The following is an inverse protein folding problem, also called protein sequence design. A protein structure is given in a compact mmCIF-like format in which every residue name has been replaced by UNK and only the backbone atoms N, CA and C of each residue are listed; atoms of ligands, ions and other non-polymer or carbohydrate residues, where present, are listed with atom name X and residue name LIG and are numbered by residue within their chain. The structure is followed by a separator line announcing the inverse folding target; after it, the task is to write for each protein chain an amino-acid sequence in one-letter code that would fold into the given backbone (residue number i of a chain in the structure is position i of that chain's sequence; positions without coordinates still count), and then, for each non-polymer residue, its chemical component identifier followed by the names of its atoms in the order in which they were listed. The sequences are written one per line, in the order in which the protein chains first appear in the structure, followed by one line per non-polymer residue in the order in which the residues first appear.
data_IF_380213518279
#
_entry.id   IF_380213518279
#
_cell.length_a   1.000
_cell.length_b   1.000
_cell.length_c   1.000
_cell.angle_alpha   90.00
_cell.angle_beta   90.00
_cell.angle_gamma   90.00
#
_symmetry.space_group_name_H-M   'P 1'
#
loop_
_entity.id
_entity.type
_entity.pdbx_description
1 polymer ?
#
# COMPACT_ATOMS: atom_id res chain seq x y z
N UNK A 1 -34.63 -4.91 6.19
CA UNK A 1 -34.26 -5.12 4.79
C UNK A 1 -32.48 -4.34 5.10
N UNK A 2 -32.00 -5.32 5.86
CA UNK A 2 -30.84 -4.47 6.19
C UNK A 2 -29.67 -4.20 5.27
N UNK A 3 -28.81 -3.16 5.49
CA UNK A 3 -27.45 -2.89 4.64
C UNK A 3 -27.10 -3.86 3.55
N UNK A 4 -26.90 -3.10 2.22
CA UNK A 4 -26.02 -3.06 1.47
C UNK A 4 -24.58 -2.56 1.93
N UNK A 5 -23.64 -4.34 1.90
CA UNK A 5 -22.11 -4.02 2.77
C UNK A 5 -21.52 -3.46 0.74
N UNK A 6 -21.43 -2.22 0.71
CA UNK A 6 -20.89 -1.43 -0.43
C UNK A 6 -19.56 -2.04 -0.51
N UNK A 7 -19.01 -3.75 -1.00
CA UNK A 7 -17.98 -3.93 -1.13
C UNK A 7 -17.27 -3.19 -2.17
N UNK A 8 -16.67 -1.64 -1.95
CA UNK A 8 -15.72 -1.00 -2.81
C UNK A 8 -14.86 -1.81 -3.04
N UNK A 9 -14.24 -2.17 -4.69
CA UNK A 9 -13.34 -2.91 -4.91
C UNK A 9 -11.85 -2.65 -4.42
N UNK A 10 -11.27 -3.50 -3.93
CA UNK A 10 -9.97 -3.13 -3.60
C UNK A 10 -9.48 -2.47 -4.67
N UNK A 11 -8.41 -1.29 -4.54
CA UNK A 11 -7.88 -0.60 -5.56
C UNK A 11 -6.55 -1.53 -5.94
N UNK A 12 -6.49 -1.76 -7.63
CA UNK A 12 -5.38 -2.29 -8.07
C UNK A 12 -4.08 -1.96 -7.37
N UNK A 13 -2.78 -2.47 -7.32
CA UNK A 13 -1.86 -2.25 -7.15
C UNK A 13 -0.90 -1.27 -7.49
N UNK A 14 -1.35 -1.63 -9.16
CA UNK A 14 -0.83 -0.43 -9.93
C UNK A 14 -1.47 1.46 -9.87
N UNK A 15 -2.54 1.09 -8.79
CA UNK A 15 -3.31 2.35 -9.02
C UNK A 15 -2.34 3.58 -7.77
N UNK A 16 -1.83 2.68 -6.80
CA UNK A 16 -1.10 3.09 -5.55
C UNK A 16 0.55 3.54 -6.34
N UNK A 17 0.45 3.51 -7.04
CA UNK A 17 2.22 3.91 -7.89
C UNK A 17 2.15 5.84 -7.77
N UNK A 18 3.10 6.03 -6.92
CA UNK A 18 2.68 7.34 -6.91
C UNK A 18 2.21 8.12 -6.07
N UNK A 19 1.50 6.91 -5.19
CA UNK A 19 0.90 7.85 -3.68
C UNK A 19 1.79 7.51 -2.41
N UNK A 20 1.29 7.95 -1.55
CA UNK A 20 2.33 8.43 -0.32
C UNK A 20 1.57 7.72 0.99
N UNK A 21 2.36 6.92 1.67
CA UNK A 21 1.49 6.50 2.88
C UNK A 21 2.38 6.26 4.52
N UNK A 22 1.96 6.03 5.51
CA UNK A 22 2.96 5.94 6.79
C UNK A 22 2.94 4.60 7.39
N UNK A 23 3.96 3.98 7.48
CA UNK A 23 3.44 2.73 8.32
C UNK A 23 3.52 2.85 9.51
N UNK A 24 1.89 2.45 9.69
CA UNK A 24 1.19 2.49 11.07
C UNK A 24 1.20 4.04 11.38
N UNK A 25 0.62 4.38 12.72
CA UNK A 25 0.39 5.86 12.38
C UNK A 25 1.87 6.99 13.23
N UNK A 26 2.68 6.00 13.42
CA UNK A 26 3.53 6.75 14.05
C UNK A 26 5.19 6.23 13.19
N UNK A 27 4.97 5.68 12.31
CA UNK A 27 6.39 5.41 11.44
C UNK A 27 6.49 6.35 10.52
N UNK A 28 8.03 6.07 9.82
CA UNK A 28 8.25 6.87 8.52
C UNK A 28 7.21 7.02 6.87
N UNK A 29 7.44 8.18 6.88
CA UNK A 29 6.16 8.39 5.42
C UNK A 29 7.55 7.52 4.13
N UNK A 30 6.45 6.58 3.21
CA UNK A 30 6.89 6.39 2.03
C UNK A 30 6.61 6.34 1.27
N UNK A 31 6.62 6.54 -0.25
CA UNK A 31 6.07 6.41 -1.42
C UNK A 31 6.24 4.93 -2.10
N UNK A 32 5.21 4.65 -2.79
CA UNK A 32 4.88 3.62 -3.49
C UNK A 32 5.15 3.79 -5.02
N UNK A 33 6.48 3.26 -4.96
CA UNK A 33 7.18 3.22 -6.70
C UNK A 33 7.22 2.28 -7.54
N UNK A 34 6.81 0.85 -7.46
CA UNK A 34 6.31 0.17 -8.05
C UNK A 34 5.47 -1.40 -7.74
N UNK A 35 5.13 -1.98 -8.54
CA UNK A 35 4.16 -3.17 -8.51
C UNK A 35 5.52 -4.03 -8.24
N UNK A 36 5.97 -4.82 -7.09
CA UNK A 36 7.18 -6.28 -7.26
C UNK A 36 6.41 -7.69 -7.28
N UNK A 37 7.02 -8.48 -6.79
CA UNK A 37 6.33 -9.73 -6.98
C UNK A 37 5.07 -10.54 -6.61
N UNK A 38 4.11 -11.33 -7.36
CA UNK A 38 2.78 -11.53 -7.03
C UNK A 38 3.80 -12.64 -5.94
N UNK A 39 2.73 -12.48 -5.12
CA UNK A 39 2.31 -13.80 -3.92
C UNK A 39 1.58 -14.75 -4.67
N UNK A 40 1.60 -15.77 -3.55
CA UNK A 40 -0.02 -16.74 -4.33
C UNK A 40 -0.80 -16.93 -3.62
N UNK A 41 -0.90 -16.11 -2.38
CA UNK A 41 -2.28 -15.92 -1.61
C UNK A 41 -3.18 -14.40 -2.53
N UNK A 42 -3.26 -14.47 -4.31
CA UNK A 42 -3.69 -13.14 -3.90
C UNK A 42 -3.18 -11.59 -3.83
N UNK A 43 -1.88 -11.91 -3.18
CA UNK A 43 -1.29 -10.65 -2.70
C UNK A 43 0.04 -10.50 -3.06
N UNK A 44 0.73 -9.29 -3.43
CA UNK A 44 1.90 -9.13 -4.34
C UNK A 44 2.70 -7.78 -3.14
N UNK A 45 4.07 -8.03 -3.33
CA UNK A 45 4.97 -7.09 -2.55
C UNK A 45 4.61 -5.94 -3.50
N UNK A 46 5.01 -4.85 -2.71
CA UNK A 46 4.99 -3.84 -3.40
C UNK A 46 6.07 -2.65 -2.80
N UNK A 47 7.08 -2.48 -4.25
CA UNK A 47 7.88 -1.68 -3.91
C UNK A 47 7.65 -0.45 -3.26
N UNK A 48 8.59 0.35 -1.85
CA UNK A 48 8.41 1.67 -1.74
C UNK A 48 9.33 2.13 -1.12
N UNK A 49 9.21 3.54 -1.24
CA UNK A 49 10.81 4.33 -0.51
C UNK A 49 10.60 5.16 0.34
N UNK A 50 11.67 4.98 1.48
CA UNK A 50 10.93 5.45 2.22
C UNK A 50 11.39 7.51 2.03
N UNK A 51 10.59 8.58 2.27
CA UNK A 51 11.02 9.53 1.85
C UNK A 51 12.14 10.57 2.66
N UNK A 52 12.12 10.05 4.01
CA UNK A 52 12.98 10.29 4.85
C UNK A 52 14.57 10.10 4.52
N UNK A 53 14.87 8.96 4.23
CA UNK A 53 16.04 8.24 3.72
C UNK A 53 16.58 8.09 2.02
N UNK A 54 15.60 7.50 1.29
CA UNK A 54 15.13 7.47 0.51
C UNK A 54 15.78 6.16 0.11
N UNK A 55 15.74 4.67 0.77
CA UNK A 55 15.99 3.30 0.87
C UNK A 55 14.59 3.01 0.33
N UNK A 56 14.97 2.01 -0.52
CA UNK A 56 13.69 1.24 -1.03
C UNK A 56 13.66 0.02 -0.61
N UNK A 57 12.79 -0.45 -0.47
CA UNK A 57 12.04 -2.16 0.27
C UNK A 57 11.18 -2.60 -0.49
N UNK A 58 10.95 -3.73 -0.12
CA UNK A 58 9.61 -4.84 -0.78
C UNK A 58 8.66 -4.81 0.83
N UNK A 59 6.92 -4.26 0.20
CA UNK A 59 6.30 -4.20 1.65
C UNK A 59 4.87 -4.90 1.13
N UNK A 60 4.36 -5.03 1.89
CA UNK A 60 2.79 -6.10 1.19
C UNK A 60 1.73 -5.52 0.93
N UNK A 61 1.29 -5.40 -0.01
CA UNK A 61 0.40 -4.76 -0.61
C UNK A 61 -0.88 -4.79 0.54
N UNK A 62 -1.40 -5.98 1.14
CA UNK A 62 -2.24 -5.86 2.01
C UNK A 62 -2.31 -4.67 3.13
N UNK A 63 -1.01 -4.93 4.17
CA UNK A 63 -0.09 -4.06 4.92
C UNK A 63 -0.62 -2.58 4.56
N UNK A 64 0.01 -2.05 3.39
CA UNK A 64 -0.42 -1.02 2.65
C UNK A 64 -1.46 -0.66 2.63
N UNK A 65 -2.23 -1.42 2.30
CA UNK A 65 -3.39 -1.08 2.52
C UNK A 65 -4.29 -0.59 3.95
N UNK A 66 -3.54 -1.22 4.79
CA UNK A 66 -4.40 -0.79 6.16
C UNK A 66 -3.76 0.15 6.54
N UNK A 67 -2.55 0.58 6.52
CA UNK A 67 -1.66 1.62 6.54
C UNK A 67 -2.31 3.51 6.50
N UNK A 68 -2.76 4.13 7.07
CA UNK A 68 -3.00 5.48 6.92
C UNK A 68 -2.61 6.48 5.23
N UNK A 69 -3.51 6.43 5.03
CA UNK A 69 -2.92 7.66 3.85
C UNK A 69 -2.48 8.70 4.22
N UNK A 70 -1.08 9.11 4.12
CA UNK A 70 -0.84 11.20 4.11
C UNK A 70 -1.67 11.64 2.97
N UNK A 71 -2.34 13.15 3.73
CA UNK A 71 -2.56 14.06 2.89
C UNK A 71 -1.50 14.80 2.56
#
# INVERSE_FOLDING_TARGET
MEGRLGSSPLPQPQNLIGTWRRFGVTGPVYEIVDVGQMLSDDDCLMRVRLVETGEELDYRFTDILDDPREH
#
